data_IF_572761854415
#
_entry.id   IF_572761854415
#
_cell.length_a   1.000
_cell.length_b   1.000
_cell.length_c   1.000
_cell.angle_alpha   90.00
_cell.angle_beta   90.00
_cell.angle_gamma   90.00
#
_symmetry.space_group_name_H-M   'P 1'
#
loop_
_entity.id
_entity.type
_entity.pdbx_description
1 polymer ?
#
# COMPACT_ATOMS: atom_id res chain seq x y z
N UNK A 1 22.76 45.39 10.57
CA UNK A 1 23.39 43.93 10.14
C UNK A 1 22.43 42.87 10.50
N UNK A 2 21.38 42.26 9.20
CA UNK A 2 21.05 41.08 9.09
C UNK A 2 21.27 39.92 8.25
N UNK A 3 20.97 38.86 9.25
CA UNK A 3 21.76 37.25 9.13
C UNK A 3 20.67 36.98 7.77
N UNK A 4 21.35 36.03 6.84
CA UNK A 4 20.59 35.66 5.79
C UNK A 4 20.89 34.24 4.95
N UNK A 5 20.16 33.37 5.46
CA UNK A 5 21.32 31.90 4.97
C UNK A 5 20.17 31.82 3.63
N UNK A 6 20.23 31.96 1.95
CA UNK A 6 20.47 31.68 0.83
C UNK A 6 20.76 29.62 0.45
N UNK A 7 19.78 28.97 -0.04
CA UNK A 7 19.33 28.22 -0.47
C UNK A 7 19.30 27.72 -1.88
N UNK A 8 20.59 27.76 -2.95
CA UNK A 8 20.38 27.29 -4.10
C UNK A 8 20.40 25.81 -4.51
N UNK A 9 19.05 25.43 -5.25
CA UNK A 9 18.80 24.37 -5.24
C UNK A 9 18.38 24.24 -7.02
N UNK A 10 19.59 24.22 -7.61
CA UNK A 10 19.40 24.48 -9.58
C UNK A 10 20.67 23.63 -10.07
N UNK A 11 20.72 22.20 -10.37
CA UNK A 11 22.08 21.57 -11.13
C UNK A 11 22.71 22.34 -12.07
N UNK A 12 22.10 22.82 -12.57
CA UNK A 12 22.76 24.03 -13.79
C UNK A 12 23.43 24.88 -13.46
N UNK A 13 24.91 25.12 -13.56
CA UNK A 13 25.55 26.39 -12.97
C UNK A 13 24.90 27.76 -13.22
N UNK A 14 24.77 27.35 -14.97
CA UNK A 14 24.42 28.56 -15.42
C UNK A 14 22.78 29.09 -15.34
N UNK A 15 22.17 28.43 -14.94
CA UNK A 15 20.32 28.86 -14.47
C UNK A 15 20.09 30.30 -14.33
N UNK A 16 18.91 30.34 -14.48
CA UNK A 16 18.62 31.58 -14.24
C UNK A 16 18.20 31.67 -12.57
N UNK A 17 18.02 30.59 -11.59
CA UNK A 17 17.65 30.26 -10.23
C UNK A 17 19.67 30.50 -9.59
N UNK A 18 20.90 29.73 -10.12
CA UNK A 18 21.54 30.49 -9.59
C UNK A 18 22.17 31.91 -10.18
N UNK A 19 21.75 32.42 -11.01
CA UNK A 19 21.84 33.82 -11.42
C UNK A 19 21.07 34.94 -10.23
N UNK A 20 19.83 34.48 -10.12
CA UNK A 20 19.33 35.30 -9.22
C UNK A 20 19.72 35.12 -7.81
N UNK A 21 20.49 33.99 -7.23
CA UNK A 21 20.89 33.90 -6.10
C UNK A 21 22.04 34.52 -5.59
N UNK A 22 23.00 34.31 -6.86
CA UNK A 22 24.35 35.24 -7.28
C UNK A 22 23.99 36.61 -6.50
N UNK A 23 23.14 37.55 -7.41
CA UNK A 23 22.75 38.42 -7.56
C UNK A 23 21.95 38.82 -6.01
N UNK A 24 21.35 38.31 -5.41
CA UNK A 24 20.64 38.67 -4.41
C UNK A 24 21.86 38.38 -3.20
N UNK A 25 23.11 37.19 -3.04
CA UNK A 25 24.13 37.76 -2.41
C UNK A 25 24.85 38.91 -2.43
N UNK A 26 25.15 38.62 -3.49
CA UNK A 26 26.33 40.54 -3.77
C UNK A 26 25.79 41.52 -3.41
N UNK A 27 24.49 41.98 -3.44
CA UNK A 27 23.66 42.70 -3.25
C UNK A 27 23.32 42.99 -1.37
N UNK A 28 23.20 41.89 -1.12
CA UNK A 28 22.61 41.59 0.67
C UNK A 28 24.04 42.15 1.39
N UNK A 29 25.11 41.13 0.95
CA UNK A 29 26.43 41.46 1.79
C UNK A 29 27.39 42.68 0.78
N UNK A 30 26.98 43.76 -0.02
CA UNK A 30 27.04 45.09 -0.60
C UNK A 30 25.90 45.77 1.07
N UNK A 31 25.22 45.72 1.03
CA UNK A 31 24.32 46.30 2.03
C UNK A 31 24.48 46.26 3.69
N UNK A 32 25.57 45.68 3.75
CA UNK A 32 26.50 45.17 5.00
C UNK A 32 25.80 43.98 5.85
N UNK A 33 25.54 43.32 5.30
CA UNK A 33 24.24 42.23 5.89
C UNK A 33 25.36 40.98 6.00
N UNK A 34 24.95 39.94 6.78
CA UNK A 34 25.79 38.50 6.88
C UNK A 34 24.85 37.62 5.79
N UNK A 35 25.70 36.90 5.12
CA UNK A 35 25.07 35.94 4.26
C UNK A 35 25.54 34.36 4.53
N UNK A 36 24.85 33.27 4.60
CA UNK A 36 25.33 32.02 4.59
C UNK A 36 24.50 31.22 3.05
N UNK A 37 25.44 30.90 2.37
CA UNK A 37 24.57 29.96 1.06
C UNK A 37 25.15 28.64 1.28
N UNK A 38 24.05 27.59 0.94
CA UNK A 38 24.13 26.17 0.15
C UNK A 38 23.77 26.18 -0.81
N UNK A 39 24.71 25.27 -1.65
CA UNK A 39 24.26 25.13 -3.24
C UNK A 39 23.99 23.30 -3.15
N UNK A 40 22.75 22.88 -3.24
CA UNK A 40 22.98 21.83 -2.52
C UNK A 40 22.97 20.31 -3.52
N UNK A 41 23.17 21.06 -4.91
CA UNK A 41 23.20 20.24 -6.28
C UNK A 41 25.11 20.03 -6.06
N UNK A 42 25.81 20.99 -5.50
CA UNK A 42 27.43 21.09 -5.73
C UNK A 42 27.81 20.23 -4.33
N UNK A 43 26.74 20.99 -3.14
CA UNK A 43 27.22 19.84 -1.99
C UNK A 43 26.74 18.48 -1.87
N UNK A 44 26.24 17.59 -3.06
CA UNK A 44 25.56 16.59 -3.19
C UNK A 44 24.75 16.39 -2.15
N UNK A 45 24.05 16.78 -1.92
CA UNK A 45 22.70 17.01 -0.53
C UNK A 45 21.67 15.60 -1.15
N UNK A 46 22.19 14.81 -0.32
CA UNK A 46 21.20 14.03 -0.63
C UNK A 46 19.54 14.03 -0.14
N UNK A 47 18.57 14.70 -0.89
CA UNK A 47 17.41 14.52 -0.93
C UNK A 47 16.44 13.87 -0.08
N UNK A 48 17.01 12.61 -0.14
CA UNK A 48 16.18 11.67 0.43
C UNK A 48 16.21 11.58 1.92
N UNK A 49 14.73 11.36 2.42
CA UNK A 49 14.90 11.65 3.55
C UNK A 49 14.93 9.47 4.67
N UNK A 50 16.31 9.24 4.33
CA UNK A 50 16.48 7.80 5.23
C UNK A 50 16.93 7.87 6.06
N UNK A 51 17.28 6.91 6.73
CA UNK A 51 17.98 6.42 8.26
C UNK A 51 19.45 7.09 7.90
N UNK A 52 20.17 7.58 7.42
CA UNK A 52 20.97 7.89 7.63
C UNK A 52 21.62 9.42 7.63
N UNK A 53 20.58 9.92 7.57
CA UNK A 53 20.25 11.68 8.48
C UNK A 53 20.09 11.73 9.49
N UNK A 54 19.65 10.94 10.33
CA UNK A 54 20.06 10.63 11.80
C UNK A 54 20.95 10.22 12.24
N UNK A 55 21.92 10.67 12.95
CA UNK A 55 22.88 10.52 14.45
C UNK A 55 22.62 9.70 15.06
N UNK A 56 21.68 9.47 15.85
CA UNK A 56 20.75 9.25 16.74
C UNK A 56 19.47 9.09 16.40
N UNK A 57 19.25 8.04 16.78
CA UNK A 57 17.40 7.30 16.80
C UNK A 57 17.22 7.06 18.12
N UNK A 58 15.46 7.50 18.58
CA UNK A 58 15.01 7.16 19.42
C UNK A 58 14.42 6.06 20.31
N UNK A 59 14.27 5.08 19.09
CA UNK A 59 13.77 3.86 19.03
C UNK A 59 15.24 2.82 17.66
N UNK A 60 15.81 2.34 18.11
CA UNK A 60 16.51 1.77 17.16
C UNK A 60 16.18 0.50 16.59
N UNK A 61 14.79 -0.25 17.41
CA UNK A 61 14.34 -1.06 16.77
C UNK A 61 13.12 -0.69 16.08
N UNK A 62 12.79 0.61 15.87
CA UNK A 62 11.94 0.94 15.16
C UNK A 62 12.04 1.22 13.34
N UNK A 63 13.26 1.02 13.54
CA UNK A 63 13.42 0.87 12.03
C UNK A 63 13.74 -0.68 11.96
N UNK A 64 13.05 -0.82 11.12
CA UNK A 64 13.16 -2.37 10.70
C UNK A 64 14.60 -2.49 9.39
N UNK A 65 15.18 -3.26 9.13
CA UNK A 65 16.29 -2.84 8.31
C UNK A 65 15.45 -2.85 7.09
N UNK A 66 16.07 -2.43 6.17
CA UNK A 66 15.60 -2.74 4.70
C UNK A 66 15.88 -4.52 4.75
N UNK A 67 15.02 -5.15 4.39
CA UNK A 67 14.69 -6.93 4.28
C UNK A 67 16.84 -6.86 3.14
N UNK A 68 17.10 -8.17 4.38
CA UNK A 68 18.73 -8.25 3.56
C UNK A 68 19.09 -8.67 2.57
N UNK A 69 17.72 -9.16 1.55
CA UNK A 69 17.13 -9.50 0.62
C UNK A 69 15.74 -8.41 -0.47
N UNK A 70 16.44 -7.09 -0.02
CA UNK A 70 15.50 -6.55 -0.96
C UNK A 70 15.77 -6.32 -2.29
N UNK A 71 16.67 -7.54 -2.94
CA UNK A 71 17.27 -7.54 -4.63
C UNK A 71 16.37 -8.73 -4.37
N UNK A 72 15.65 -10.03 -3.79
CA UNK A 72 15.33 -10.78 -4.39
C UNK A 72 13.95 -10.65 -5.16
N UNK A 73 13.75 -10.95 -6.47
CA UNK A 73 12.48 -11.05 -6.78
C UNK A 73 11.45 -11.60 -6.31
N UNK A 74 10.95 -10.71 -5.71
CA UNK A 74 8.93 -11.15 -5.84
C UNK A 74 7.90 -11.13 -6.26
N UNK A 75 6.66 -11.80 -5.85
CA UNK A 75 5.69 -12.14 -6.75
C UNK A 75 4.37 -11.28 -5.79
N UNK A 76 3.83 -10.05 -6.49
CA UNK A 76 2.93 -9.32 -5.74
C UNK A 76 1.35 -9.33 -6.50
N UNK A 77 0.36 -9.55 -5.60
CA UNK A 77 -0.69 -9.22 -5.82
C UNK A 77 -1.56 -8.29 -5.43
N UNK A 78 -1.97 -7.13 -6.44
CA UNK A 78 -2.56 -5.97 -6.05
C UNK A 78 -4.31 -6.00 -5.77
N UNK A 79 -4.69 -5.70 -5.09
CA UNK A 79 -6.17 -5.83 -5.50
C UNK A 79 -6.67 -4.25 -4.99
N UNK A 80 -7.13 -3.91 -5.96
CA UNK A 80 -7.54 -2.08 -6.09
C UNK A 80 -9.09 -1.92 -5.89
N UNK A 81 -9.89 -0.91 -5.25
CA UNK A 81 -10.82 -0.89 -5.33
C UNK A 81 -11.14 0.57 -4.88
N UNK A 82 -11.30 1.32 -6.01
CA UNK A 82 -12.05 2.76 -6.48
C UNK A 82 -12.50 2.56 -8.13
N UNK A 83 -13.80 3.34 -7.89
CA UNK A 83 -14.94 3.48 -8.85
C UNK A 83 -14.05 4.14 -9.92
N UNK A 84 -13.07 5.59 -9.55
CA UNK A 84 -12.74 6.48 -10.55
C UNK A 84 -11.26 6.49 -10.91
N UNK A 85 -11.13 5.90 -12.06
CA UNK A 85 -9.63 5.63 -12.71
C UNK A 85 -8.69 6.46 -12.28
N UNK A 86 -8.96 7.90 -12.47
CA UNK A 86 -8.23 9.02 -12.20
C UNK A 86 -8.03 9.29 -10.66
N UNK A 87 -8.50 8.68 -9.77
CA UNK A 87 -8.56 9.05 -8.42
C UNK A 87 -6.93 8.49 -7.62
N UNK A 88 -6.76 9.01 -6.73
CA UNK A 88 -5.82 9.32 -6.32
C UNK A 88 -5.45 7.91 -5.52
N UNK A 89 -6.30 6.71 -5.28
CA UNK A 89 -6.49 6.07 -4.78
C UNK A 89 -5.65 4.95 -6.09
N UNK A 90 -6.26 4.97 -7.34
CA UNK A 90 -5.54 4.57 -8.55
C UNK A 90 -3.99 4.87 -8.46
N UNK A 91 -3.86 6.18 -8.48
CA UNK A 91 -2.70 6.63 -8.84
C UNK A 91 -1.58 6.09 -7.72
N UNK A 92 -1.49 5.92 -6.24
CA UNK A 92 -0.99 5.41 -5.69
C UNK A 92 -0.84 4.08 -5.88
N UNK A 93 -1.81 3.20 -6.43
CA UNK A 93 -1.56 1.68 -6.85
C UNK A 93 -0.68 1.80 -8.13
N UNK A 94 -0.87 2.56 -9.00
CA UNK A 94 -0.10 2.33 -10.25
C UNK A 94 1.03 2.66 -10.14
N UNK A 95 1.50 3.91 -9.22
CA UNK A 95 2.81 3.98 -8.74
C UNK A 95 3.82 3.23 -7.95
N UNK A 96 2.81 2.31 -7.62
CA UNK A 96 3.40 0.96 -6.42
C UNK A 96 3.60 0.12 -7.44
N UNK A 97 2.95 -0.54 -8.58
CA UNK A 97 3.32 -1.25 -9.43
C UNK A 97 3.97 -1.39 -10.05
N UNK A 98 3.80 0.23 -10.89
CA UNK A 98 5.28 0.42 -11.68
C UNK A 98 6.57 0.24 -11.34
N UNK A 99 6.85 0.75 -10.04
CA UNK A 99 8.30 0.91 -9.26
C UNK A 99 8.48 -0.57 -8.55
N UNK A 100 6.95 -1.71 -8.36
CA UNK A 100 7.73 -2.42 -8.06
C UNK A 100 8.68 -3.60 -9.63
N UNK A 101 7.54 -3.54 -10.80
CA UNK A 101 7.75 -3.68 -11.82
C UNK A 101 9.24 -3.20 -11.90
N UNK A 102 9.98 -2.44 -12.23
CA UNK A 102 11.22 -1.46 -12.66
C UNK A 102 12.00 -2.27 -11.57
N UNK A 103 11.77 -2.76 -10.58
CA UNK A 103 12.56 -3.27 -9.09
C UNK A 103 12.40 -4.24 -9.44
N UNK A 104 12.19 -5.16 -10.57
CA UNK A 104 12.19 -6.77 -11.02
C UNK A 104 11.10 -7.70 -10.04
N UNK A 105 9.99 -7.29 -9.59
CA UNK A 105 9.07 -7.88 -8.80
C UNK A 105 8.44 -8.31 -9.91
N UNK A 106 7.66 -9.16 -9.97
CA UNK A 106 6.41 -9.89 -10.62
C UNK A 106 4.85 -9.05 -9.96
N UNK A 107 3.96 -9.06 -10.65
CA UNK A 107 2.79 -8.21 -10.18
C UNK A 107 1.72 -8.60 -10.68
N UNK A 108 0.36 -8.90 -10.30
CA UNK A 108 -0.52 -9.56 -10.44
C UNK A 108 -1.61 -8.43 -10.26
N UNK A 109 -2.55 -7.86 -10.58
CA UNK A 109 -3.39 -6.77 -10.40
C UNK A 109 -5.06 -7.26 -10.50
N UNK A 110 -5.67 -6.81 -9.83
CA UNK A 110 -7.40 -7.36 -9.93
C UNK A 110 -8.31 -5.54 -9.31
N UNK A 111 -8.40 -5.08 -10.39
CA UNK A 111 -9.13 -3.66 -10.45
C UNK A 111 -10.63 -4.17 -10.31
N UNK A 112 -11.19 -4.11 -9.07
CA UNK A 112 -12.65 -4.65 -8.65
C UNK A 112 -13.51 -4.16 -9.43
N UNK A 113 -13.20 -2.31 -9.96
CA UNK A 113 -14.28 -1.58 -9.89
C UNK A 113 -14.93 -2.09 -12.28
N UNK A 114 -13.44 -1.95 -12.46
CA UNK A 114 -13.05 -2.45 -13.83
C UNK A 114 -13.45 -3.49 -14.60
N UNK A 115 -13.33 -4.51 -13.30
CA UNK A 115 -13.55 -6.06 -13.26
C UNK A 115 -15.04 -6.31 -13.48
N UNK A 116 -15.90 -5.46 -13.17
CA UNK A 116 -17.44 -5.47 -12.14
C UNK A 116 -17.63 -6.73 -11.59
N UNK A 117 -16.23 -6.68 -10.41
CA UNK A 117 -16.47 -7.95 -9.86
C UNK A 117 -17.85 -7.88 -8.41
N UNK A 118 -18.55 -9.17 -9.00
CA UNK A 118 -19.76 -9.52 -8.06
C UNK A 118 -19.46 -9.60 -6.84
N UNK A 119 -19.75 -8.98 -5.69
CA UNK A 119 -19.04 -8.80 -4.99
C UNK A 119 -20.18 -9.51 -3.70
N UNK A 120 -21.78 -9.78 -4.11
CA UNK A 120 -22.20 -10.99 -3.32
C UNK A 120 -21.92 -12.29 -3.27
N UNK A 121 -21.16 -12.74 -2.04
CA UNK A 121 -21.52 -14.04 -2.03
C UNK A 121 -22.52 -14.97 -2.12
N UNK A 122 -22.50 -15.44 -2.68
CA UNK A 122 -23.89 -16.42 -3.40
C UNK A 122 -23.47 -17.55 -3.84
N UNK A 123 -24.61 -18.50 -4.18
CA UNK A 123 -24.44 -19.82 -5.04
C UNK A 123 -23.51 -19.61 -6.22
N UNK A 124 -23.50 -18.64 -6.98
CA UNK A 124 -22.73 -17.74 -7.96
C UNK A 124 -21.41 -18.26 -7.81
N UNK A 125 -20.79 -18.28 -6.50
CA UNK A 125 -19.38 -18.57 -6.45
C UNK A 125 -18.82 -20.09 -7.06
N UNK A 126 -20.12 -21.07 -7.36
CA UNK A 126 -19.48 -22.60 -7.28
C UNK A 126 -19.76 -22.90 -8.83
N UNK A 127 -19.77 -23.65 -9.27
CA UNK A 127 -19.98 -24.50 -11.02
C UNK A 127 -21.37 -25.50 -10.84
N UNK A 128 -21.36 -26.37 -9.60
CA UNK A 128 -21.65 -26.89 -8.75
C UNK A 128 -22.33 -26.26 -7.35
N UNK A 129 -22.86 -27.38 -6.40
CA UNK A 129 -23.54 -26.90 -5.06
C UNK A 129 -23.51 -28.39 -4.48
N UNK A 130 -23.15 -28.82 -3.24
CA UNK A 130 -23.05 -30.12 -2.85
C UNK A 130 -24.87 -30.16 -2.22
N UNK A 131 -24.93 -29.14 -1.75
CA UNK A 131 -26.44 -28.91 -1.68
C UNK A 131 -27.62 -27.77 -2.17
N UNK A 132 -28.46 -28.34 -3.33
CA UNK A 132 -28.96 -27.41 -3.50
C UNK A 132 -30.38 -26.92 -3.11
N UNK A 133 -30.76 -27.70 -1.88
CA UNK A 133 -31.94 -27.16 -0.81
C UNK A 133 -31.72 -26.47 0.42
N UNK A 134 -30.40 -26.36 1.21
CA UNK A 134 -29.89 -26.04 1.68
C UNK A 134 -28.07 -25.60 1.47
N UNK A 135 -28.31 -24.15 1.40
CA UNK A 135 -27.12 -23.40 0.97
C UNK A 135 -26.15 -23.02 2.24
N UNK A 136 -25.44 -23.52 2.69
CA UNK A 136 -24.39 -23.26 3.77
C UNK A 136 -22.84 -22.50 2.87
N UNK A 137 -22.35 -21.52 3.20
CA UNK A 137 -21.39 -21.60 2.49
C UNK A 137 -20.35 -22.09 2.52
N UNK A 138 -19.91 -22.25 4.19
CA UNK A 138 -17.91 -22.91 4.56
C UNK A 138 -18.51 -24.54 4.11
N UNK A 139 -19.53 -25.15 4.20
CA UNK A 139 -19.47 -26.42 3.34
C UNK A 139 -19.40 -26.70 2.04
N UNK A 140 -20.35 -25.45 1.25
CA UNK A 140 -20.06 -25.28 -0.40
C UNK A 140 -18.39 -24.71 -0.75
N UNK A 141 -17.59 -24.51 0.55
CA UNK A 141 -16.48 -23.98 -0.34
C UNK A 141 -15.24 -25.05 0.28
N UNK A 142 -15.54 -26.24 1.50
CA UNK A 142 -15.22 -27.28 1.45
C UNK A 142 -15.02 -28.04 0.11
N UNK A 143 -16.54 -28.14 -0.01
CA UNK A 143 -17.04 -29.21 -1.45
C UNK A 143 -16.49 -28.71 -3.03
N UNK A 144 -16.00 -27.54 -2.77
CA UNK A 144 -15.66 -26.76 -3.87
C UNK A 144 -14.18 -26.56 -4.42
N UNK A 145 -13.17 -26.92 -3.11
CA UNK A 145 -12.51 -27.03 -2.87
C UNK A 145 -11.73 -28.40 -3.04
N UNK A 146 -12.61 -29.66 -2.44
CA UNK A 146 -12.19 -30.86 -3.01
C UNK A 146 -12.52 -31.23 -4.40
N UNK A 147 -13.50 -30.39 -5.16
CA UNK A 147 -13.75 -31.52 -6.52
C UNK A 147 -13.28 -29.92 -7.74
N UNK A 148 -12.68 -29.41 -6.86
CA UNK A 148 -12.20 -28.05 -8.07
C UNK A 148 -13.89 -27.44 -9.31
N UNK A 149 -14.40 -26.81 -8.12
CA UNK A 149 -15.62 -26.39 -8.85
C UNK A 149 -15.81 -24.83 -8.08
N UNK A 150 -15.30 -23.97 -7.78
CA UNK A 150 -15.15 -22.83 -7.76
C UNK A 150 -15.72 -22.29 -8.97
N UNK A 151 -16.41 -20.93 -8.94
CA UNK A 151 -16.52 -20.04 -10.06
C UNK A 151 -15.00 -19.79 -10.62
N UNK A 152 -15.13 -19.55 -11.73
CA UNK A 152 -13.43 -18.96 -12.75
C UNK A 152 -13.32 -17.88 -12.54
N UNK A 153 -14.13 -16.83 -12.37
CA UNK A 153 -13.88 -15.09 -11.26
C UNK A 153 -13.27 -15.79 -9.82
N UNK A 154 -13.82 -16.44 -9.43
CA UNK A 154 -13.10 -17.16 -7.86
C UNK A 154 -11.98 -17.56 -7.78
N UNK A 155 -12.18 -18.47 -8.91
CA UNK A 155 -10.99 -19.48 -8.89
C UNK A 155 -9.44 -18.24 -9.40
N UNK A 156 -9.93 -18.12 -10.13
CA UNK A 156 -8.78 -16.77 -10.71
C UNK A 156 -8.26 -16.04 -9.50
N UNK A 157 -8.94 -15.35 -8.63
CA UNK A 157 -8.55 -14.63 -7.82
C UNK A 157 -7.72 -15.74 -6.26
N UNK A 158 -8.50 -16.88 -6.65
CA UNK A 158 -7.80 -17.84 -5.03
C UNK A 158 -6.31 -18.36 -5.67
N UNK A 159 -6.31 -17.85 -6.96
CA UNK A 159 -4.73 -18.48 -7.94
C UNK A 159 -3.87 -17.32 -7.71
N UNK A 160 -4.56 -16.07 -7.37
CA UNK A 160 -3.48 -14.75 -7.05
C UNK A 160 -3.24 -15.24 -5.88
N UNK A 161 -4.19 -15.36 -5.00
CA UNK A 161 -3.39 -15.40 -3.42
C UNK A 161 -2.56 -16.52 -3.08
N UNK A 162 -2.35 -17.39 -3.43
CA UNK A 162 -1.74 -18.89 -3.61
C UNK A 162 -0.41 -18.22 -4.38
N UNK A 163 -0.32 -18.02 -5.16
CA UNK A 163 0.67 -17.32 -6.07
C UNK A 163 1.50 -16.75 -5.15
N UNK A 164 1.03 -15.45 -4.77
CA UNK A 164 1.89 -14.32 -3.89
C UNK A 164 2.85 -14.11 -2.88
N UNK A 165 3.78 -13.83 -2.99
CA UNK A 165 4.62 -13.52 -1.49
C UNK A 165 3.75 -12.84 -1.09
N UNK A 166 3.43 -11.21 -1.80
CA UNK A 166 2.98 -10.45 -1.19
C UNK A 166 1.28 -10.17 -1.60
N UNK A 167 0.33 -9.89 -0.68
CA UNK A 167 -0.84 -9.03 -0.95
C UNK A 167 -0.91 -7.87 -0.69
N UNK A 168 -1.69 -6.95 -1.72
CA UNK A 168 -1.61 -5.75 -1.13
C UNK A 168 -3.13 -5.11 -1.66
N UNK A 169 -3.55 -4.16 -0.42
CA UNK A 169 -5.39 -4.24 -0.59
C UNK A 169 -4.69 -2.52 -0.91
N UNK A 170 -5.48 -2.01 -2.12
CA UNK A 170 -5.36 -0.14 -2.06
C UNK A 170 -6.85 -0.19 -2.28
N UNK A 171 -7.21 0.83 -1.12
CA UNK A 171 -8.68 1.27 -1.14
C UNK A 171 -8.43 2.45 -0.48
N UNK A 172 -10.08 3.15 -0.66
CA UNK A 172 -10.45 4.31 0.03
C UNK A 172 -10.52 3.68 1.01
N UNK A 173 -10.45 4.32 2.40
CA UNK A 173 -10.95 3.83 3.88
C UNK A 173 -12.70 4.20 4.05
N UNK A 174 -13.98 3.58 3.60
CA UNK A 174 -15.08 4.06 3.48
C UNK A 174 -15.43 3.40 5.00
N UNK A 175 -16.55 4.14 5.90
CA UNK A 175 -16.89 3.80 7.00
C UNK A 175 -15.86 2.73 7.71
N UNK A 176 -14.55 3.66 7.72
CA UNK A 176 -14.02 3.10 8.77
C UNK A 176 -13.47 1.34 8.49
N UNK A 177 -13.73 0.58 7.55
CA UNK A 177 -13.68 -0.22 7.06
C UNK A 177 -13.33 -0.06 5.60
N UNK A 178 -13.26 -1.47 4.85
CA UNK A 178 -13.57 -1.43 3.51
C UNK A 178 -14.34 -1.78 2.24
N UNK A 179 -13.84 -0.71 1.27
CA UNK A 179 -15.65 -0.77 0.41
C UNK A 179 -15.97 -1.45 0.40
N UNK A 180 -17.32 -2.29 0.09
CA UNK A 180 -18.62 -2.99 -0.25
C UNK A 180 -17.86 -3.95 -0.73
N UNK A 181 -17.16 -3.71 -2.39
CA UNK A 181 -16.90 -4.49 -2.96
C UNK A 181 -15.17 -5.20 -2.81
N UNK A 182 -14.98 -4.73 -2.13
CA UNK A 182 -13.66 -5.20 -1.27
C UNK A 182 -13.79 -6.46 -0.29
N UNK A 183 -15.09 -5.97 0.48
CA UNK A 183 -15.12 -6.47 1.30
C UNK A 183 -15.79 -8.02 0.86
N UNK A 184 -16.61 -8.03 -0.06
CA UNK A 184 -17.33 -8.73 -1.07
C UNK A 184 -16.45 -9.59 -1.71
N UNK A 185 -15.01 -9.53 -2.22
CA UNK A 185 -13.88 -10.28 -2.63
C UNK A 185 -13.20 -11.13 -1.59
N UNK A 186 -13.36 -10.33 -0.47
CA UNK A 186 -12.95 -11.05 1.14
C UNK A 186 -13.59 -12.45 0.83
N UNK A 187 -15.29 -11.62 1.11
CA UNK A 187 -16.08 -12.91 1.23
C UNK A 187 -15.97 -14.14 0.34
N UNK A 188 -16.08 -13.84 -1.14
CA UNK A 188 -16.12 -14.96 -1.68
C UNK A 188 -14.37 -15.42 -2.13
N UNK A 189 -13.19 -14.82 -1.88
CA UNK A 189 -12.31 -15.42 -2.27
C UNK A 189 -11.82 -16.14 -0.97
N UNK A 190 -11.85 -15.49 -0.09
CA UNK A 190 -11.30 -15.95 1.09
C UNK A 190 -12.21 -17.56 1.46
N UNK A 191 -12.19 -18.67 1.00
CA UNK A 191 -12.57 -19.70 0.76
C UNK A 191 -12.45 -20.52 2.06
N UNK A 192 -13.47 -21.01 3.06
CA UNK A 192 -12.89 -22.37 3.62
C UNK A 192 -12.58 -23.28 3.66
N UNK A 193 -11.79 -24.12 4.27
CA UNK A 193 -10.91 -25.15 3.45
C UNK A 193 -10.09 -25.17 2.55
N UNK A 194 -9.87 -24.05 1.41
CA UNK A 194 -8.99 -23.60 0.92
C UNK A 194 -8.09 -22.53 1.29
N UNK A 195 -8.61 -21.46 2.18
CA UNK A 195 -7.34 -20.59 2.58
C UNK A 195 -7.28 -20.20 3.76
N UNK A 196 -8.32 -20.89 4.73
CA UNK A 196 -8.11 -20.58 6.45
C UNK A 196 -9.29 -22.02 6.28
N UNK A 197 -8.99 -22.77 7.62
CA UNK A 197 -9.65 -24.21 8.14
C UNK A 197 -9.63 -23.61 9.85
N UNK A 198 -10.48 -24.12 11.01
CA UNK A 198 -10.04 -24.00 11.97
C UNK A 198 -9.03 -24.98 12.56
N UNK A 199 -8.67 -25.45 11.93
CA UNK A 199 -6.81 -26.35 12.26
C UNK A 199 -5.73 -25.45 11.98
N UNK A 200 -6.20 -24.47 10.76
CA UNK A 200 -5.27 -23.31 10.65
C UNK A 200 -5.43 -22.06 10.89
N UNK A 201 -5.47 -21.37 12.30
CA UNK A 201 -5.62 -20.16 12.43
C UNK A 201 -4.73 -18.99 12.22
N UNK A 202 -5.04 -18.23 12.48
CA UNK A 202 -3.87 -17.15 12.62
C UNK A 202 -2.29 -17.49 12.35
N UNK A 203 -1.15 -17.15 13.05
CA UNK A 203 0.12 -17.54 13.14
C UNK A 203 0.19 -19.27 12.53
N UNK A 204 -0.59 -20.15 12.58
CA UNK A 204 -0.27 -21.18 11.99
C UNK A 204 -1.52 -21.74 10.17
N UNK A 205 -1.99 -20.62 10.01
CA UNK A 205 -2.36 -20.54 8.83
C UNK A 205 -1.93 -20.82 7.91
N UNK A 206 -2.93 -21.12 6.91
CA UNK A 206 -2.55 -21.52 5.25
C UNK A 206 -1.58 -20.84 4.32
N UNK A 207 -1.19 -19.34 4.63
CA UNK A 207 -0.49 -18.38 4.03
C UNK A 207 0.09 -18.09 5.06
N UNK A 208 0.89 -18.58 6.09
CA UNK A 208 2.05 -18.31 7.02
C UNK A 208 3.29 -18.36 6.10
N UNK A 209 4.05 -17.23 6.27
CA UNK A 209 5.44 -16.70 5.52
C UNK A 209 4.88 -16.22 4.23
N UNK A 210 4.01 -15.79 3.68
CA UNK A 210 3.27 -14.31 3.12
C UNK A 210 3.02 -13.00 4.19
N UNK A 211 3.23 -12.34 2.87
CA UNK A 211 2.72 -10.68 3.39
C UNK A 211 1.78 -10.10 3.09
N UNK A 212 0.93 -9.44 3.84
CA UNK A 212 0.29 -8.31 3.55
C UNK A 212 0.14 -6.83 3.77
N UNK A 213 -0.42 -6.15 2.79
CA UNK A 213 -0.22 -4.79 2.97
C UNK A 213 -1.18 -3.93 2.96
N UNK A 214 -2.23 -3.10 3.86
CA UNK A 214 -3.00 -2.07 3.80
C UNK A 214 -2.47 -1.16 3.54
N UNK A 215 -2.77 -0.44 1.97
CA UNK A 215 -2.31 0.81 1.32
C UNK A 215 -3.98 1.53 1.19
N UNK A 216 -4.20 2.09 2.04
CA UNK A 216 -5.73 2.91 2.39
C UNK A 216 -5.24 4.39 2.01
N UNK A 217 -6.33 5.45 1.55
CA UNK A 217 -6.28 6.81 1.86
C UNK A 217 -7.44 7.35 2.46
N UNK A 218 -7.61 8.30 3.38
CA UNK A 218 -8.47 8.90 4.20
C UNK A 218 -9.05 10.09 3.99
N UNK A 219 -10.14 10.75 4.18
CA UNK A 219 -10.57 11.94 3.90
C UNK A 219 -10.13 12.68 5.01
N UNK A 220 -10.37 12.51 6.38
CA UNK A 220 -10.01 13.21 7.61
C UNK A 220 -8.63 13.16 7.35
N UNK A 221 -7.91 14.02 8.06
CA UNK A 221 -6.45 14.74 8.71
C UNK A 221 -5.72 13.52 9.52
N UNK A 222 -4.57 12.96 9.80
CA UNK A 222 -4.22 11.82 10.53
C UNK A 222 -4.54 12.69 12.11
N UNK A 223 -4.47 13.68 12.18
CA UNK A 223 -5.19 14.16 13.83
C UNK A 223 -6.13 13.85 14.18
N UNK A 224 -7.17 12.98 13.49
CA UNK A 224 -8.72 12.48 13.97
C UNK A 224 -8.47 11.36 14.47
N UNK A 225 -7.42 10.62 13.87
CA UNK A 225 -6.96 8.83 13.52
C UNK A 225 -6.26 8.45 14.47
N UNK A 226 -5.91 9.84 15.88
CA UNK A 226 -4.84 9.46 16.90
C UNK A 226 -5.93 8.77 18.21
N UNK A 227 -5.57 8.10 19.19
CA UNK A 227 -6.22 7.64 19.93
C UNK A 227 -7.13 8.07 21.13
N UNK A 228 -7.03 9.76 21.08
CA UNK A 228 -7.79 10.84 21.75
C UNK A 228 -8.55 11.73 20.66
N UNK A 229 -8.37 11.34 19.02
CA UNK A 229 -8.82 11.28 18.21
C UNK A 229 -10.26 11.70 18.19
N UNK A 230 -11.12 12.42 17.41
CA UNK A 230 -12.40 12.53 17.05
C UNK A 230 -12.92 10.77 16.39
N UNK A 231 -12.32 10.13 15.55
CA UNK A 231 -12.50 9.21 14.83
C UNK A 231 -11.74 8.21 15.55
N UNK A 232 -11.19 8.46 16.47
CA UNK A 232 -10.16 7.37 17.21
C UNK A 232 -9.11 6.76 16.59
N UNK A 233 -8.48 6.24 17.60
CA UNK A 233 -7.15 5.19 17.18
C UNK A 233 -7.57 4.24 15.58
N UNK A 234 -6.50 4.76 14.81
CA UNK A 234 -6.71 4.03 13.34
C UNK A 234 -6.08 2.42 13.85
N UNK A 235 -5.33 1.77 14.38
CA UNK A 235 -4.98 0.66 14.81
C UNK A 235 -6.47 -0.43 15.28
N UNK A 236 -7.05 0.50 16.23
CA UNK A 236 -8.12 0.19 17.00
C UNK A 236 -9.46 0.07 15.92
N UNK A 237 -9.38 0.91 14.71
CA UNK A 237 -10.67 1.00 13.26
C UNK A 237 -10.25 -0.56 12.89
N UNK A 238 -8.38 -0.38 11.97
CA UNK A 238 -8.40 -1.54 11.32
C UNK A 238 -8.41 -3.20 11.97
N UNK A 239 -8.24 -3.15 13.21
CA UNK A 239 -8.01 -4.40 14.07
C UNK A 239 -8.84 -5.45 13.24
N UNK A 240 -10.27 -5.00 12.81
CA UNK A 240 -10.90 -6.44 12.45
C UNK A 240 -10.15 -6.89 10.89
N UNK A 241 -9.23 -6.39 10.54
CA UNK A 241 -8.87 -6.86 8.72
C UNK A 241 -7.23 -7.09 9.01
N UNK A 242 -6.38 -6.69 10.13
CA UNK A 242 -5.28 -7.00 9.87
C UNK A 242 -4.44 -7.78 10.87
N UNK A 243 -5.34 -8.22 11.79
CA UNK A 243 -5.16 -9.49 13.07
C UNK A 243 -4.69 -10.52 12.82
#
# INVERSE_FOLDING_TARGET
MVKYFIVIAHPEPKSICQAIGNTAIEALEAAGHEVKVTRLYEENFDALSTRKNYKEVKDAAHFKPPIEDAHATATNTFVIAHPEPKSICQAIGNTAIEALEAAGHEVKVTRLYEQNFDALSTRKNYKEVKDAAHFKPPIEDAHATATNTFADDVEAEIQKLEWCDVLVFQFPLYWFSLPAVLKGWVDRVFAFSRTYSYAQMYTTGVFKGKRAILSFTTGGPGAMYTPDGFSGDINGILRPIHR
#
